data_IF_409111826943
#
_entry.id   IF_409111826943
#
_cell.length_a   1.000
_cell.length_b   1.000
_cell.length_c   1.000
_cell.angle_alpha   90.00
_cell.angle_beta   90.00
_cell.angle_gamma   90.00
#
_symmetry.space_group_name_H-M   'P 1'
#
loop_
_entity.id
_entity.type
_entity.pdbx_description
1 polymer ?
#
# COMPACT_ATOMS: atom_id res chain seq x y z
N UNK A 1 10.10 3.58 8.07
CA UNK A 1 9.52 3.41 6.44
C UNK A 1 9.29 1.90 6.38
N UNK A 2 10.10 1.21 6.43
CA UNK A 2 11.43 -0.49 6.29
C UNK A 2 9.30 -1.28 6.99
N UNK A 3 9.58 -0.94 8.70
CA UNK A 3 8.29 -1.28 9.01
C UNK A 3 7.02 -1.68 8.74
N UNK A 4 6.79 -0.19 8.21
CA UNK A 4 5.39 0.38 7.95
C UNK A 4 5.18 -0.32 6.20
N UNK A 5 6.12 -0.65 5.46
CA UNK A 5 5.92 -1.54 4.34
C UNK A 5 5.59 -3.11 4.72
N UNK A 6 6.61 -3.41 5.80
CA UNK A 6 6.24 -4.56 6.38
C UNK A 6 5.19 -5.04 6.62
N UNK A 7 4.49 -4.20 7.25
CA UNK A 7 3.01 -4.35 8.38
C UNK A 7 2.00 -4.12 7.50
N UNK A 8 1.87 -3.41 5.85
CA UNK A 8 0.76 -3.21 5.28
C UNK A 8 1.14 -4.57 4.33
N UNK A 9 2.21 -5.07 4.02
CA UNK A 9 1.84 -6.84 3.20
C UNK A 9 1.90 -7.50 3.81
N UNK A 10 2.37 -7.74 5.72
CA UNK A 10 1.46 -8.74 6.41
C UNK A 10 0.11 -8.45 6.48
N UNK A 11 -0.64 -7.31 6.55
CA UNK A 11 -1.99 -6.96 6.70
C UNK A 11 -2.99 -7.55 5.52
N UNK A 12 -2.31 -7.11 3.68
CA UNK A 12 -2.76 -8.04 3.14
C UNK A 12 -2.81 -8.88 2.92
N UNK A 13 -2.03 -9.56 3.12
CA UNK A 13 -1.81 -11.30 2.91
C UNK A 13 -2.46 -11.98 4.05
N UNK A 14 -2.87 -11.26 5.40
CA UNK A 14 -3.83 -12.02 6.14
C UNK A 14 -5.30 -11.91 5.22
N UNK A 15 -5.60 -11.01 4.92
CA UNK A 15 -6.68 -11.28 3.77
C UNK A 15 -7.00 -12.33 2.94
N UNK A 16 -5.83 -12.55 2.48
CA UNK A 16 -6.10 -13.70 1.41
C UNK A 16 -7.13 -15.09 1.60
N UNK A 17 -7.26 -15.59 2.69
CA UNK A 17 -8.02 -16.33 3.39
C UNK A 17 -9.50 -15.91 3.34
N UNK A 18 -9.86 -14.53 3.15
CA UNK A 18 -11.23 -14.18 3.37
C UNK A 18 -11.92 -13.84 1.35
N UNK A 19 -10.50 -13.96 0.85
CA UNK A 19 -10.44 -14.11 -1.02
C UNK A 19 -10.73 -15.43 -1.19
N UNK A 20 -10.36 -16.28 -0.67
CA UNK A 20 -10.81 -18.05 -0.63
C UNK A 20 -11.79 -18.28 -0.05
N UNK A 21 -12.76 -17.67 1.08
CA UNK A 21 -13.51 -17.96 1.49
C UNK A 21 -14.92 -17.21 0.43
N UNK A 22 -14.51 -15.76 -0.14
CA UNK A 22 -15.49 -15.60 -1.14
C UNK A 22 -15.95 -16.53 -2.42
N UNK A 23 -14.45 -17.31 -2.68
CA UNK A 23 -14.62 -18.11 -4.02
C UNK A 23 -15.71 -19.54 -3.25
N UNK A 24 -15.79 -19.50 -2.28
CA UNK A 24 -16.25 -21.08 -1.88
C UNK A 24 -17.82 -20.66 -1.40
N UNK A 25 -18.22 -19.25 -1.23
CA UNK A 25 -19.66 -18.72 -1.16
C UNK A 25 -20.66 -19.24 -2.26
N UNK A 26 -21.59 -20.36 -1.39
CA UNK A 26 -22.61 -20.67 -1.77
C UNK A 26 -24.05 -19.18 -2.15
N UNK A 27 -24.06 -18.35 -1.73
CA UNK A 27 -25.04 -17.08 -1.32
C UNK A 27 -24.22 -16.04 -0.89
N UNK A 28 -24.77 -14.61 -1.16
CA UNK A 28 -24.65 -13.71 -0.62
C UNK A 28 -24.54 -13.39 0.82
N UNK A 29 -25.44 -14.30 1.74
CA UNK A 29 -25.32 -13.93 2.94
C UNK A 29 -23.97 -14.68 3.51
N UNK A 30 -23.24 -15.83 2.61
CA UNK A 30 -22.35 -16.68 2.75
C UNK A 30 -20.91 -15.42 2.75
N UNK A 31 -21.10 -15.07 1.97
CA UNK A 31 -20.13 -13.89 1.50
C UNK A 31 -20.35 -12.83 2.20
N UNK A 32 -20.57 -12.30 2.80
CA UNK A 32 -20.80 -11.26 3.74
C UNK A 32 -19.55 -10.78 4.83
N UNK A 33 -19.43 -12.09 5.40
CA UNK A 33 -18.30 -11.92 6.45
C UNK A 33 -17.28 -11.57 5.80
N UNK A 34 -16.43 -12.12 4.18
CA UNK A 34 -15.72 -12.14 4.19
C UNK A 34 -15.06 -10.93 3.12
N UNK A 35 -16.48 -10.13 2.88
CA UNK A 35 -16.51 -8.65 2.31
C UNK A 35 -16.18 -7.96 3.08
N UNK A 36 -17.05 -8.09 4.44
CA UNK A 36 -16.10 -7.26 5.55
C UNK A 36 -15.13 -7.72 5.83
N UNK A 37 -14.38 -8.27 6.08
CA UNK A 37 -12.97 -9.01 6.27
C UNK A 37 -12.26 -8.11 5.14
N UNK A 38 -12.64 -8.00 4.13
CA UNK A 38 -11.59 -6.94 3.31
C UNK A 38 -11.80 -5.20 3.23
N UNK A 39 -12.87 -5.08 3.86
CA UNK A 39 -13.58 -3.60 4.04
C UNK A 39 -12.23 -3.26 5.01
N UNK A 40 -12.20 -3.87 6.66
CA UNK A 40 -11.80 -4.42 7.09
C UNK A 40 -10.01 -4.07 6.97
N UNK A 41 -9.89 -4.84 6.58
CA UNK A 41 -8.14 -4.76 5.73
C UNK A 41 -8.08 -3.63 4.88
N UNK A 42 -8.63 -3.13 3.78
CA UNK A 42 -8.74 -1.64 3.66
C UNK A 42 -8.62 -0.59 4.89
N UNK A 43 -9.59 -0.69 5.84
CA UNK A 43 -9.43 0.41 6.82
C UNK A 43 -7.78 0.46 7.29
N UNK A 44 -7.05 -0.85 7.65
CA UNK A 44 -5.89 -1.05 8.20
C UNK A 44 -4.78 -0.71 7.31
N UNK A 45 -4.82 -0.91 6.11
CA UNK A 45 -4.18 -0.88 5.28
C UNK A 45 -4.02 0.86 5.15
N UNK A 46 -5.07 2.18 5.26
CA UNK A 46 -4.93 2.84 4.86
C UNK A 46 -4.67 3.93 6.61
N UNK A 47 -4.75 2.80 7.60
CA UNK A 47 -3.87 3.68 8.69
C UNK A 47 -2.59 3.36 8.61
N UNK A 48 -1.95 2.46 7.87
CA UNK A 48 -0.67 2.09 7.86
C UNK A 48 0.05 2.76 6.40
N UNK A 49 -0.51 3.55 5.68
CA UNK A 49 -0.56 4.41 4.84
C UNK A 49 -0.50 6.24 5.35
N UNK A 50 -1.27 6.36 6.30
CA UNK A 50 -1.78 7.33 7.15
C UNK A 50 -0.18 7.84 8.07
N UNK A 51 0.00 6.43 8.69
CA UNK A 51 1.67 6.62 9.24
C UNK A 51 2.38 6.96 8.49
N UNK A 52 2.94 6.24 6.91
CA UNK A 52 3.72 6.99 6.72
C UNK A 52 3.77 8.58 5.98
N UNK A 53 2.47 8.88 5.43
CA UNK A 53 2.68 10.27 5.24
C UNK A 53 2.50 10.81 6.55
N UNK A 54 2.42 10.57 8.06
CA UNK A 54 3.06 11.42 9.43
C UNK A 54 4.92 11.29 9.04
N UNK A 55 4.94 9.82 8.65
CA UNK A 55 6.52 9.82 8.98
C UNK A 55 7.04 11.11 7.80
N UNK A 56 6.77 11.25 6.66
CA UNK A 56 6.82 11.88 5.47
C UNK A 56 7.08 13.61 6.50
N UNK A 57 5.93 14.12 6.83
CA UNK A 57 5.54 15.36 7.53
C UNK A 57 6.89 15.68 9.07
N UNK A 58 7.22 14.85 9.92
CA UNK A 58 7.67 14.71 10.91
C UNK A 58 9.36 14.87 10.09
N UNK A 59 9.77 14.37 9.44
CA UNK A 59 11.00 14.13 8.84
C UNK A 59 11.26 15.47 8.34
N UNK A 60 10.13 15.84 6.91
CA UNK A 60 10.31 17.48 6.82
C UNK A 60 10.38 18.53 7.68
N UNK A 61 9.72 18.72 8.85
CA UNK A 61 9.69 19.36 9.81
C UNK A 61 11.71 19.94 10.69
N UNK A 62 11.44 18.59 11.10
CA UNK A 62 13.04 18.05 11.50
C UNK A 62 14.16 18.42 10.09
N UNK A 63 14.05 18.96 9.21
CA UNK A 63 14.53 18.60 7.67
C UNK A 63 14.61 20.38 8.35
N UNK A 64 13.43 20.97 8.35
CA UNK A 64 13.67 22.18 8.18
C UNK A 64 14.12 22.82 9.34
N UNK A 65 14.26 22.97 10.55
CA UNK A 65 15.02 22.89 11.57
C UNK A 65 16.39 22.79 11.48
N UNK A 66 16.68 21.52 11.03
CA UNK A 66 17.98 21.20 11.29
C UNK A 66 18.95 21.97 9.77
N UNK A 67 18.44 22.97 9.24
CA UNK A 67 19.10 23.65 8.50
C UNK A 67 20.30 24.60 8.55
N UNK A 68 21.33 24.14 8.92
CA UNK A 68 22.52 25.04 10.14
C UNK A 68 23.82 23.69 10.64
N UNK A 69 23.15 22.62 11.04
CA UNK A 69 24.14 21.30 11.90
C UNK A 69 24.06 19.82 10.81
N UNK A 70 23.79 19.69 10.10
CA UNK A 70 23.54 18.42 9.41
C UNK A 70 25.36 18.87 8.73
N UNK A 71 26.00 17.55 8.83
CA UNK A 71 27.22 17.39 7.62
C UNK A 71 27.15 15.85 7.75
N UNK A 72 26.63 15.43 6.33
CA UNK A 72 27.12 14.48 5.28
C UNK A 72 25.85 13.60 5.60
N UNK A 73 24.75 13.73 5.82
CA UNK A 73 23.15 12.78 5.03
C UNK A 73 22.82 14.24 4.30
N UNK A 74 22.33 13.95 3.18
CA UNK A 74 21.24 14.82 2.38
C UNK A 74 19.80 14.92 2.56
N UNK A 75 19.47 15.47 3.12
CA UNK A 75 18.15 15.07 4.25
C UNK A 75 17.04 15.78 2.69
N UNK A 76 17.69 16.14 1.85
CA UNK A 76 16.13 16.20 0.94
C UNK A 76 16.21 14.83 0.27
N UNK A 77 17.21 14.26 0.19
CA UNK A 77 16.98 12.89 -0.86
C UNK A 77 16.33 11.88 -0.17
N UNK A 78 16.58 12.11 1.51
CA UNK A 78 15.48 11.62 2.41
C UNK A 78 14.36 11.45 2.33
N UNK A 79 13.95 12.85 2.39
CA UNK A 79 12.61 13.04 2.00
C UNK A 79 11.95 12.66 1.22
N UNK A 80 12.63 12.88 -0.48
CA UNK A 80 11.81 12.60 -1.68
C UNK A 80 12.20 10.94 -1.77
N UNK A 81 12.78 10.38 -0.81
CA UNK A 81 12.36 9.13 -1.14
C UNK A 81 11.35 8.23 -0.27
N UNK A 82 11.54 9.05 1.08
CA UNK A 82 10.21 8.56 1.40
C UNK A 82 9.14 9.48 1.33
N UNK A 83 9.06 10.23 0.12
CA UNK A 83 7.57 10.57 -0.29
C UNK A 83 7.19 10.09 -1.59
N UNK A 84 8.26 9.08 -2.01
CA UNK A 84 8.15 8.14 -3.34
C UNK A 84 7.49 7.29 -2.61
N UNK A 85 7.83 6.33 -1.18
CA UNK A 85 7.42 5.42 -0.66
C UNK A 85 5.96 5.62 -0.94
N UNK A 86 5.38 6.73 -0.12
CA UNK A 86 3.86 6.92 0.20
C UNK A 86 3.66 7.20 -1.22
N UNK A 87 3.79 7.39 -2.12
CA UNK A 87 2.73 7.56 -3.68
C UNK A 87 2.72 6.16 -4.00
N UNK A 88 3.62 5.62 -3.60
CA UNK A 88 3.73 3.86 -3.93
C UNK A 88 2.31 3.40 -3.47
N UNK A 89 2.53 3.35 -2.21
CA UNK A 89 1.48 2.50 -1.46
C UNK A 89 0.24 2.78 -1.33
N UNK A 90 -0.23 4.46 -1.62
CA UNK A 90 -1.34 5.11 -2.08
C UNK A 90 -1.77 4.65 -2.93
N UNK A 91 -1.21 4.41 -4.23
CA UNK A 91 -1.29 3.93 -5.68
C UNK A 91 -1.82 2.92 -5.31
N UNK A 92 -1.28 1.72 -4.75
CA UNK A 92 -1.56 0.42 -4.16
C UNK A 92 -2.92 -0.01 -2.98
N UNK A 93 -3.16 0.99 -2.67
CA UNK A 93 -4.37 1.18 -1.74
C UNK A 93 -5.42 1.50 -2.43
N UNK A 94 -5.62 2.77 -3.39
CA UNK A 94 -6.78 3.07 -4.65
C UNK A 94 -6.56 1.46 -5.51
N UNK A 95 -6.04 0.64 -6.01
CA UNK A 95 -6.19 0.38 -6.69
C UNK A 95 -6.84 -1.70 -6.08
N UNK A 96 -6.19 -1.74 -4.78
CA UNK A 96 -7.18 -2.50 -3.94
C UNK A 96 -8.46 -1.97 -3.74
N UNK A 97 -8.90 -0.90 -3.44
CA UNK A 97 -10.50 -0.12 -3.50
C UNK A 97 -10.99 -0.24 -4.58
N UNK A 98 -10.64 0.16 -5.70
CA UNK A 98 -11.23 0.35 -7.10
C UNK A 98 -11.12 -1.61 -7.23
N UNK A 99 -10.19 -2.54 -6.91
CA UNK A 99 -10.64 -4.13 -7.10
C UNK A 99 -12.09 -4.51 -6.25
N UNK A 100 -12.35 -4.40 -4.91
CA UNK A 100 -13.27 -4.16 -4.19
C UNK A 100 -14.54 -3.66 -4.63
N UNK A 101 -14.52 -2.92 -5.02
CA UNK A 101 -15.61 -1.72 -5.71
C UNK A 101 -16.03 -2.44 -7.33
N UNK A 102 -15.10 -2.67 -7.58
CA UNK A 102 -15.39 -3.50 -9.27
C UNK A 102 -15.88 -5.02 -8.90
N UNK A 103 -15.90 -5.69 -8.06
CA UNK A 103 -16.28 -6.70 -7.74
C UNK A 103 -18.17 -6.65 -7.23
N UNK A 104 -18.06 -5.96 -6.49
CA UNK A 104 -18.84 -5.48 -5.66
C UNK A 104 -20.56 -5.23 -6.68
N UNK A 105 -20.13 -4.60 -7.67
CA UNK A 105 -20.54 -3.69 -8.79
C UNK A 105 -20.84 -5.10 -9.77
N UNK A 106 -20.57 -6.03 -9.39
CA UNK A 106 -19.93 -7.05 -10.15
C UNK A 106 -19.66 -6.82 -12.25
N UNK A 107 -18.59 -5.51 -11.91
CA UNK A 107 -17.73 -5.41 -13.07
C UNK A 107 -16.32 -6.18 -13.22
N UNK A 108 -15.83 -6.84 -12.61
CA UNK A 108 -15.19 -7.92 -12.59
C UNK A 108 -15.63 -9.06 -12.00
N UNK A 109 -14.65 -10.48 -12.19
CA UNK A 109 -15.23 -11.55 -12.02
C UNK A 109 -14.30 -11.78 -10.69
N UNK A 110 -14.52 -13.19 -9.51
CA UNK A 110 -14.33 -13.46 -8.62
C UNK A 110 -12.14 -13.54 -8.68
N UNK A 111 -12.32 -14.24 -10.35
CA UNK A 111 -10.81 -14.82 -10.43
C UNK A 111 -9.90 -13.13 -10.44
N UNK A 112 -10.53 -12.40 -11.44
CA UNK A 112 -9.69 -11.47 -11.34
C UNK A 112 -9.44 -11.00 -10.21
N UNK A 113 -10.74 -10.66 -9.61
CA UNK A 113 -10.20 -9.50 -8.30
C UNK A 113 -9.34 -10.26 -7.24
N UNK A 114 -9.42 -12.09 -7.10
CA UNK A 114 -8.74 -12.48 -6.84
C UNK A 114 -7.02 -12.14 -7.15
N UNK A 115 -6.57 -12.40 -8.07
CA UNK A 115 -5.25 -11.70 -8.86
C UNK A 115 -5.18 -10.21 -8.39
N UNK A 116 -6.00 -9.48 -8.92
CA UNK A 116 -5.59 -8.12 -8.42
C UNK A 116 -5.51 -8.10 -7.04
N UNK A 117 -6.22 -8.16 -6.10
CA UNK A 117 -6.24 -8.38 -4.69
C UNK A 117 -4.71 -8.76 -4.12
N UNK A 118 -4.18 -10.26 -4.73
CA UNK A 118 -3.12 -10.78 -4.00
C UNK A 118 -1.93 -10.19 -4.52
N UNK A 119 -1.64 -9.74 -5.62
CA UNK A 119 -0.92 -8.83 -6.60
C UNK A 119 -0.10 -7.68 -6.32
N UNK A 120 1.12 -7.01 -5.43
CA UNK A 120 1.13 -5.97 -5.29
C UNK A 120 2.05 -4.50 -6.60
N UNK A 121 1.10 -5.37 -7.50
CA UNK A 121 1.69 -4.34 -8.47
C UNK A 121 2.30 -2.68 -8.46
N UNK A 122 1.36 -1.82 -7.87
CA UNK A 122 2.14 -0.70 -8.19
C UNK A 122 2.81 -0.33 -7.71
N UNK A 123 2.81 -0.86 -6.32
CA UNK A 123 4.60 -1.34 -5.46
C UNK A 123 5.62 -1.63 -5.93
N UNK A 124 4.89 -2.84 -6.99
CA UNK A 124 6.49 -3.47 -7.19
C UNK A 124 7.06 -2.60 -8.86
N UNK A 125 5.98 -2.04 -9.60
CA UNK A 125 6.32 -1.14 -10.68
C UNK A 125 6.85 -0.16 -9.93
N UNK A 126 6.70 0.97 -8.79
CA UNK A 126 7.21 1.66 -8.61
C UNK A 126 9.02 1.50 -7.60
N UNK A 127 8.72 0.85 -7.06
CA UNK A 127 10.27 -0.12 -6.54
C UNK A 127 11.46 -0.04 -7.58
N UNK A 128 10.45 -0.97 -8.90
CA UNK A 128 11.29 -1.05 -10.01
C UNK A 128 11.75 0.71 -10.69
N UNK A 129 10.76 1.10 -10.85
CA UNK A 129 11.31 2.85 -11.17
C UNK A 129 12.57 3.04 -10.23
N UNK A 130 12.25 3.44 -8.97
CA UNK A 130 13.19 3.69 -8.17
C UNK A 130 14.76 3.31 -8.35
N UNK A 131 14.68 1.49 -8.43
CA UNK A 131 16.03 1.24 -8.53
C UNK A 131 16.45 1.65 -9.98
N UNK A 132 15.96 2.13 -11.11
CA UNK A 132 16.13 2.09 -11.94
C UNK A 132 17.07 4.16 -12.35
N UNK A 133 15.83 4.88 -11.67
CA UNK A 133 16.70 6.21 -11.41
C UNK A 133 17.79 5.83 -10.38
N UNK A 134 17.61 5.52 -9.60
CA UNK A 134 19.48 5.36 -8.72
C UNK A 134 20.45 4.63 -9.62
N UNK A 135 20.38 3.73 -10.28
CA UNK A 135 21.57 3.08 -11.15
C UNK A 135 22.12 4.24 -12.42
N UNK A 136 20.91 5.01 -12.82
CA UNK A 136 21.44 6.15 -14.00
C UNK A 136 22.29 7.49 -13.25
N UNK A 137 22.23 7.29 -11.35
CA UNK A 137 22.97 8.04 -11.18
C UNK A 137 24.51 7.60 -11.05
N UNK A 138 25.18 6.54 -10.72
CA UNK A 138 26.12 6.07 -10.64
C UNK A 138 27.17 6.28 -12.40
#
# INVERSE_FOLDING_TARGET
>A
ADALAADFHATLARSFPAVAHLRGAASEEAAEPALGALRDTLAALQSTVDALVELVYHVDAWTAEARGHSVGQDPQQALKHVGGLVDMYQTELLAKREALADLTCEEIGLDEFAERWQNCREIEEGKKQTMDELADLL
#
